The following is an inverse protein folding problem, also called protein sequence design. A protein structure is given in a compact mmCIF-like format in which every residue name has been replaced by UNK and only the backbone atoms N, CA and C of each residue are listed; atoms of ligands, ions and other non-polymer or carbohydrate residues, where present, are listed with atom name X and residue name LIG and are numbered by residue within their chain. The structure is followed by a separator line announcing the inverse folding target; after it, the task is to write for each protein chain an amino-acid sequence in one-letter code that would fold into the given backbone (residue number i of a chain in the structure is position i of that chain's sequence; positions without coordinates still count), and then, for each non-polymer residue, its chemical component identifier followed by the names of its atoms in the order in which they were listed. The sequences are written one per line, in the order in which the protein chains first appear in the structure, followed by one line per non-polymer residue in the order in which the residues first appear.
data_IF_486605887957
#
_entry.id   IF_486605887957
#
_cell.length_a   1.000
_cell.length_b   1.000
_cell.length_c   1.000
_cell.angle_alpha   90.00
_cell.angle_beta   90.00
_cell.angle_gamma   90.00
#
_symmetry.space_group_name_H-M   'P 1'
#
loop_
_entity.id
_entity.type
_entity.pdbx_description
1 polymer ?
#
# COMPACT_ATOMS: atom_id res chain seq x y z
N UNK A 1 -7.08 46.42 -1.31
CA UNK A 1 -7.32 45.08 -2.45
C UNK A 1 -6.59 44.26 -1.88
N UNK A 2 -5.06 43.91 -2.05
CA UNK A 2 -4.16 43.06 -1.04
C UNK A 2 -4.10 42.80 0.22
N UNK A 3 -4.58 43.82 0.92
CA UNK A 3 -4.52 43.49 2.55
C UNK A 3 -5.50 42.60 2.58
N UNK A 4 -6.76 42.91 1.98
CA UNK A 4 -7.94 42.33 2.53
C UNK A 4 -8.23 40.83 1.90
N UNK A 5 -7.57 40.60 0.77
CA UNK A 5 -7.59 39.37 -0.04
C UNK A 5 -6.26 38.32 1.13
N UNK A 6 -5.48 38.81 1.69
CA UNK A 6 -4.37 38.28 2.19
C UNK A 6 -5.27 37.67 3.94
N UNK A 7 -6.00 38.57 4.50
CA UNK A 7 -6.26 38.75 5.91
C UNK A 7 -7.46 37.28 5.70
N UNK A 8 -8.25 36.86 4.70
CA UNK A 8 -9.22 36.32 4.05
C UNK A 8 -8.85 35.00 3.76
N UNK A 9 -7.76 35.26 3.00
CA UNK A 9 -7.23 33.66 2.99
C UNK A 9 -6.31 32.90 4.59
N UNK A 10 -6.07 33.97 5.39
CA UNK A 10 -5.56 33.58 6.20
C UNK A 10 -6.53 32.88 7.06
N UNK A 11 -7.72 33.81 7.43
CA UNK A 11 -8.84 33.43 8.08
C UNK A 11 -9.26 31.71 7.54
N UNK A 12 -9.27 31.82 6.03
CA UNK A 12 -9.77 30.69 5.34
C UNK A 12 -8.26 29.28 5.60
N UNK A 13 -7.53 29.86 6.02
CA UNK A 13 -6.32 28.86 5.95
C UNK A 13 -6.79 28.11 8.02
N UNK A 14 -6.74 28.93 8.91
CA UNK A 14 -7.47 28.99 10.27
C UNK A 14 -8.10 27.91 10.39
N UNK A 15 -9.38 28.59 9.61
CA UNK A 15 -10.93 27.26 9.84
C UNK A 15 -10.62 26.34 9.44
N UNK A 16 -10.10 26.04 7.77
CA UNK A 16 -9.37 24.58 7.69
C UNK A 16 -8.77 23.64 8.60
N UNK A 17 -7.71 24.07 9.75
CA UNK A 17 -6.80 23.45 10.76
C UNK A 17 -7.54 23.34 11.47
N UNK A 18 -8.79 24.24 11.73
CA UNK A 18 -9.53 23.78 12.97
C UNK A 18 -11.07 22.79 12.52
N UNK A 19 -10.80 23.14 11.57
CA UNK A 19 -11.91 21.72 11.31
C UNK A 19 -11.47 20.65 11.21
N UNK A 20 -10.07 20.51 10.53
CA UNK A 20 -9.57 19.04 10.55
C UNK A 20 -8.92 18.54 11.96
N UNK A 21 -8.60 19.42 12.70
CA UNK A 21 -8.57 18.95 14.24
C UNK A 21 -9.53 18.43 15.20
N UNK A 22 -10.84 19.11 14.59
CA UNK A 22 -12.75 18.88 15.35
C UNK A 22 -12.93 17.62 14.67
N UNK A 23 -12.38 17.57 13.62
CA UNK A 23 -12.58 15.85 12.79
C UNK A 23 -11.55 14.53 13.36
N UNK A 24 -10.64 15.00 13.86
CA UNK A 24 -9.47 14.00 14.24
C UNK A 24 -9.58 13.47 15.64
N UNK A 25 -10.03 14.83 16.74
CA UNK A 25 -10.79 14.38 17.43
C UNK A 25 -11.57 12.78 18.10
N UNK A 26 -12.98 13.02 17.32
CA UNK A 26 -13.58 11.37 17.28
C UNK A 26 -13.06 10.78 16.87
N UNK A 27 -12.68 10.77 15.65
CA UNK A 27 -11.66 9.84 15.01
C UNK A 27 -10.37 9.21 15.63
N UNK A 28 -9.47 9.62 16.47
CA UNK A 28 -8.70 9.66 17.15
C UNK A 28 -9.19 8.73 18.83
N UNK A 29 -10.47 8.99 19.17
CA UNK A 29 -10.73 8.61 20.30
C UNK A 29 -11.46 7.12 19.59
N UNK A 30 -12.52 7.33 18.76
CA UNK A 30 -12.54 5.72 17.79
C UNK A 30 -11.48 4.86 17.65
N UNK A 31 -10.64 5.20 17.15
CA UNK A 31 -9.34 4.24 17.27
C UNK A 31 -8.78 3.74 18.63
N UNK A 32 -8.39 4.66 19.82
CA UNK A 32 -7.77 4.62 20.86
C UNK A 32 -9.25 3.26 21.63
N UNK A 33 -10.66 3.36 20.96
CA UNK A 33 -11.35 2.58 21.77
C UNK A 33 -11.75 1.47 21.24
N UNK A 34 -11.32 1.34 19.96
CA UNK A 34 -11.23 -0.18 19.16
C UNK A 34 -10.58 0.21 17.82
N UNK A 35 -9.15 -0.35 18.26
CA UNK A 35 -7.52 -0.24 17.48
C UNK A 35 -7.71 -0.89 16.18
N UNK A 36 -8.58 -2.22 16.52
CA UNK A 36 -8.54 -3.07 15.31
C UNK A 36 -9.27 -3.40 15.00
N UNK A 37 -10.83 -2.32 15.08
CA UNK A 37 -11.92 -2.71 14.59
C UNK A 37 -12.11 -2.00 13.00
N UNK A 38 -11.18 -1.41 12.21
CA UNK A 38 -10.84 -0.84 10.93
C UNK A 38 -10.02 -2.41 10.56
N UNK A 39 -9.28 -2.96 10.69
CA UNK A 39 -8.90 -4.03 10.53
C UNK A 39 -9.61 -4.99 10.64
N UNK A 40 -9.55 -5.28 11.16
CA UNK A 40 -11.29 -6.56 11.61
C UNK A 40 -12.12 -6.71 10.48
N UNK A 41 -12.68 -5.30 10.53
CA UNK A 41 -13.51 -4.75 9.23
C UNK A 41 -13.34 -5.25 8.42
N UNK A 42 -12.37 -5.19 7.87
CA UNK A 42 -11.52 -4.95 6.36
C UNK A 42 -11.33 -6.55 6.11
N UNK A 43 -10.41 -7.05 7.18
CA UNK A 43 -10.34 -8.40 7.41
C UNK A 43 -11.95 -9.75 6.89
N UNK A 44 -12.78 -8.98 7.53
CA UNK A 44 -13.71 -9.54 7.15
C UNK A 44 -14.62 -9.53 5.85
N UNK A 45 -14.39 -8.57 5.56
CA UNK A 45 -14.55 -8.32 4.05
C UNK A 45 -13.72 -9.22 3.26
N UNK A 46 -12.86 -9.00 3.07
CA UNK A 46 -11.46 -10.29 2.75
C UNK A 46 -11.90 -11.71 2.74
N UNK A 47 -11.69 -11.98 3.52
CA UNK A 47 -12.49 -13.38 3.85
C UNK A 47 -13.73 -13.63 3.47
N UNK A 48 -15.22 -13.26 3.55
CA UNK A 48 -15.69 -13.41 2.90
C UNK A 48 -15.45 -13.22 1.25
N UNK A 49 -14.91 -12.35 0.40
CA UNK A 49 -14.41 -13.34 -1.11
C UNK A 49 -13.12 -13.77 -1.61
N UNK A 50 -12.37 -14.20 -0.14
CA UNK A 50 -11.29 -15.59 -0.08
C UNK A 50 -11.80 -16.50 0.04
N UNK A 51 -12.89 -16.80 0.79
CA UNK A 51 -13.37 -18.00 1.33
C UNK A 51 -13.99 -18.93 0.10
N UNK A 52 -15.11 -18.53 -1.09
CA UNK A 52 -15.02 -19.05 -2.08
C UNK A 52 -14.26 -19.34 -2.66
N UNK A 53 -12.93 -18.70 -3.26
CA UNK A 53 -11.71 -19.20 -3.64
C UNK A 53 -10.88 -20.17 -3.25
N UNK A 54 -10.65 -20.65 -1.48
CA UNK A 54 -10.09 -21.72 -1.49
C UNK A 54 -11.26 -22.88 -1.71
N UNK A 55 -12.49 -22.79 -1.20
CA UNK A 55 -13.37 -23.86 -1.61
C UNK A 55 -13.69 -24.59 -2.99
N UNK A 56 -13.32 -23.53 -4.14
CA UNK A 56 -12.59 -23.90 -5.73
C UNK A 56 -11.34 -24.56 -5.66
N UNK A 57 -10.11 -24.05 -5.25
CA UNK A 57 -8.99 -24.82 -4.79
C UNK A 57 -9.44 -26.41 -4.01
N UNK A 58 -9.87 -26.38 -3.07
CA UNK A 58 -10.19 -27.39 -3.18
C UNK A 58 -10.51 -28.97 -3.73
N UNK A 59 -11.39 -28.55 -4.85
CA UNK A 59 -11.60 -29.05 -5.84
C UNK A 59 -10.55 -29.29 -6.88
N UNK A 60 -9.66 -28.42 -7.22
CA UNK A 60 -8.32 -29.18 -7.81
C UNK A 60 -7.39 -30.09 -7.18
N UNK A 61 -6.66 -30.89 -8.09
CA UNK A 61 -5.39 -31.97 -8.17
C UNK A 61 -4.55 -30.87 -7.19
N UNK A 62 -4.06 -31.98 -5.79
CA UNK A 62 -2.83 -31.17 -5.13
C UNK A 62 -1.89 -30.96 -6.01
N UNK A 63 -1.27 -31.62 -6.99
CA UNK A 63 -0.36 -31.24 -7.45
C UNK A 63 -0.49 -30.21 -8.57
N UNK A 64 -1.58 -30.23 -8.81
CA UNK A 64 -1.99 -28.80 -9.75
C UNK A 64 -1.37 -27.59 -8.77
N UNK A 65 -1.93 -27.19 -8.19
CA UNK A 65 -1.89 -26.28 -6.70
C UNK A 65 -0.68 -26.03 -6.13
N UNK A 66 0.24 -27.14 -5.86
CA UNK A 66 2.02 -27.43 -5.25
C UNK A 66 2.47 -26.53 -7.00
N UNK A 67 2.16 -26.85 -8.25
CA UNK A 67 2.72 -26.47 -9.28
C UNK A 67 2.66 -24.62 -9.67
N UNK A 68 1.24 -24.54 -9.41
CA UNK A 68 0.75 -22.90 -9.54
C UNK A 68 1.60 -22.17 -8.10
N UNK A 69 1.57 -22.95 -6.77
CA UNK A 69 2.46 -22.51 -5.76
C UNK A 69 3.61 -22.02 -6.00
N UNK A 70 4.87 -22.96 -7.13
CA UNK A 70 6.21 -22.76 -7.09
C UNK A 70 6.08 -21.47 -8.33
N UNK A 71 5.06 -21.87 -9.06
CA UNK A 71 4.73 -20.39 -10.27
C UNK A 71 5.02 -19.08 -9.59
N UNK A 72 3.92 -18.29 -8.35
CA UNK A 72 4.15 -17.56 -7.98
C UNK A 72 5.10 -17.31 -7.13
N UNK A 73 5.64 -18.16 -6.43
CA UNK A 73 6.84 -17.79 -5.80
C UNK A 73 8.35 -17.14 -6.31
N UNK A 74 8.15 -17.74 -7.68
CA UNK A 74 9.78 -17.87 -8.48
C UNK A 74 8.93 -16.12 -9.02
N UNK A 75 7.65 -15.90 -9.70
CA UNK A 75 7.51 -14.66 -10.34
C UNK A 75 7.49 -13.34 -8.88
N UNK A 76 6.95 -13.43 -7.96
CA UNK A 76 7.15 -13.42 -6.78
C UNK A 76 9.00 -12.50 -6.52
N UNK A 77 9.42 -13.43 -6.43
CA UNK A 77 11.22 -13.57 -6.62
C UNK A 77 11.50 -12.41 -7.75
N UNK A 78 11.23 -12.98 -8.87
CA UNK A 78 11.65 -11.85 -9.80
C UNK A 78 11.12 -10.57 -9.88
N UNK A 79 10.16 -10.07 -9.42
CA UNK A 79 9.38 -8.83 -9.77
C UNK A 79 10.23 -8.47 -8.14
N UNK A 80 10.65 -8.70 -6.81
CA UNK A 80 11.44 -8.21 -5.79
C UNK A 80 12.71 -7.76 -6.27
N UNK A 81 13.37 -8.59 -7.18
CA UNK A 81 14.85 -8.50 -8.02
C UNK A 81 15.09 -7.41 -8.89
N UNK A 82 13.56 -7.22 -9.74
CA UNK A 82 13.69 -6.35 -10.61
C UNK A 82 12.84 -4.77 -9.88
N UNK A 83 12.20 -4.78 -8.81
CA UNK A 83 11.71 -3.52 -7.58
C UNK A 83 13.23 -3.10 -7.17
N UNK A 84 13.91 -4.00 -6.85
CA UNK A 84 15.46 -3.45 -5.77
C UNK A 84 16.21 -2.93 -6.82
N UNK A 85 16.32 -3.17 -8.12
CA UNK A 85 17.21 -2.96 -8.99
C UNK A 85 16.72 -1.45 -9.73
N UNK A 86 15.57 -1.27 -8.96
CA UNK A 86 15.12 0.12 -9.68
C UNK A 86 14.56 1.01 -9.25
N UNK A 87 13.93 0.73 -7.54
CA UNK A 87 13.58 1.60 -6.57
C UNK A 87 15.14 1.48 -5.52
N UNK A 88 16.00 0.52 -5.77
CA UNK A 88 16.92 0.39 -4.65
C UNK A 88 16.46 0.45 -3.02
N UNK A 89 17.22 0.87 -2.41
CA UNK A 89 16.76 1.26 -0.18
C UNK A 89 15.72 2.10 -0.44
N UNK A 90 14.88 2.50 -1.58
CA UNK A 90 14.00 3.62 -1.09
C UNK A 90 13.05 2.84 -0.22
N UNK A 91 12.75 1.87 -0.65
CA UNK A 91 11.49 1.18 0.40
C UNK A 91 11.49 1.25 2.39
N UNK A 92 12.71 1.92 2.64
CA UNK A 92 12.97 2.49 4.04
C UNK A 92 12.75 3.31 4.47
N UNK A 93 12.25 4.15 3.68
CA UNK A 93 12.18 5.57 3.88
C UNK A 93 11.06 6.29 3.95
N UNK A 94 9.86 5.42 3.48
CA UNK A 94 8.59 5.51 3.14
C UNK A 94 8.14 6.50 2.33
N UNK A 95 6.83 6.28 1.85
CA UNK A 95 6.31 7.33 1.39
C UNK A 95 5.72 9.08 1.83
N UNK A 96 5.79 8.90 2.94
CA UNK A 96 5.22 10.41 3.24
C UNK A 96 6.26 11.13 3.95
N UNK A 97 8.00 10.47 4.27
CA UNK A 97 9.07 11.23 4.43
C UNK A 97 9.65 11.63 3.35
N UNK A 98 9.31 10.37 2.24
CA UNK A 98 9.28 10.94 0.60
C UNK A 98 9.22 12.37 0.11
N UNK A 99 7.33 12.43 0.43
CA UNK A 99 6.70 13.17 -0.37
C UNK A 99 7.26 14.74 0.83
N UNK A 100 7.52 14.57 1.81
CA UNK A 100 7.96 16.27 2.63
C UNK A 100 9.17 16.41 2.03
N UNK A 101 10.29 15.19 2.11
CA UNK A 101 11.60 15.71 1.03
C UNK A 101 11.40 16.44 -0.25
N UNK A 102 10.34 15.76 -1.16
CA UNK A 102 9.85 16.45 -2.03
C UNK A 102 9.38 17.67 -2.03
N UNK A 103 8.60 17.95 -1.35
CA UNK A 103 7.54 19.77 -1.29
C UNK A 103 8.96 20.25 -1.14
N UNK A 104 9.89 20.15 0.33
CA UNK A 104 11.09 21.04 0.34
C UNK A 104 11.95 21.39 -0.88
N UNK A 105 12.27 20.16 -1.93
CA UNK A 105 12.71 20.25 -2.78
C UNK A 105 11.99 21.23 -4.11
N UNK A 106 10.81 20.70 -4.12
CA UNK A 106 10.20 21.81 -5.12
C UNK A 106 10.87 23.39 -4.72
N UNK A 107 10.20 23.19 -3.50
CA UNK A 107 10.25 25.16 -3.11
C UNK A 107 11.72 25.45 -3.25
N UNK A 108 12.75 24.94 -3.36
CA UNK A 108 14.20 25.09 -3.92
C UNK A 108 13.80 25.13 -4.86
N UNK A 109 13.75 24.48 -5.91
CA UNK A 109 13.73 24.25 -7.01
C UNK A 109 13.05 25.48 -7.77
N UNK A 110 11.83 25.89 -7.42
CA UNK A 110 11.08 26.80 -8.00
C UNK A 110 11.76 27.99 -7.72
N UNK A 111 12.40 28.37 -6.64
CA UNK A 111 13.63 29.59 -6.83
C UNK A 111 14.44 29.89 -7.82
N UNK A 112 14.69 28.83 -8.48
CA UNK A 112 15.68 28.64 -9.55
C UNK A 112 15.10 28.89 -11.13
N UNK A 113 15.69 29.95 -12.03
CA UNK A 113 15.21 30.32 -13.02
C UNK A 113 15.52 28.92 -13.93
N UNK A 114 15.15 28.00 -14.12
CA UNK A 114 15.54 26.92 -14.71
C UNK A 114 14.66 25.97 -15.36
N UNK A 115 13.84 25.85 -16.73
CA UNK A 115 12.90 25.05 -16.88
C UNK A 115 13.33 23.80 -16.86
N UNK A 116 14.70 23.04 -16.93
CA UNK A 116 14.86 21.56 -16.69
C UNK A 116 14.64 21.14 -15.49
N UNK A 117 15.25 22.18 -14.62
CA UNK A 117 15.06 21.70 -12.91
C UNK A 117 13.59 21.16 -12.43
N UNK A 118 12.90 22.28 -13.20
CA UNK A 118 11.25 21.78 -12.97
C UNK A 118 11.17 21.29 -13.66
N UNK A 119 11.57 20.30 -14.75
CA UNK A 119 11.28 19.12 -15.14
C UNK A 119 11.59 17.77 -14.74
N UNK A 120 12.76 18.02 -14.31
CA UNK A 120 13.24 16.97 -13.62
C UNK A 120 13.10 16.36 -12.78
N UNK A 121 12.29 17.40 -11.75
CA UNK A 121 11.97 17.65 -9.94
C UNK A 121 10.24 16.60 -10.14
N UNK A 122 10.04 16.52 -11.07
CA UNK A 122 8.60 15.49 -11.41
C UNK A 122 8.56 14.29 -11.70
N UNK A 123 10.23 13.79 -11.87
CA UNK A 123 10.61 12.56 -12.12
C UNK A 123 10.32 11.76 -10.91
N UNK A 124 10.99 12.26 -9.81
CA UNK A 124 10.96 11.95 -8.32
C UNK A 124 9.44 11.44 -7.72
N UNK A 125 8.42 12.24 -7.39
CA UNK A 125 7.56 11.72 -7.30
C UNK A 125 6.52 10.52 -8.34
N UNK A 126 7.17 10.64 -9.61
CA UNK A 126 6.68 9.83 -10.75
C UNK A 126 6.87 8.47 -10.45
N UNK A 127 8.31 8.28 -9.99
CA UNK A 127 9.23 7.22 -9.86
C UNK A 127 8.27 6.48 -7.98
N UNK A 128 7.96 6.93 -7.10
CA UNK A 128 7.45 7.14 -6.13
C UNK A 128 5.99 6.06 -6.47
N UNK A 129 5.34 7.13 -7.55
CA UNK A 129 4.27 6.40 -7.25
C UNK A 129 3.71 5.11 -7.90
N UNK A 130 4.91 4.75 -9.39
CA UNK A 130 5.72 3.10 -9.61
C UNK A 130 5.58 2.50 -8.61
N UNK A 131 6.54 2.43 -7.47
CA UNK A 131 6.62 2.45 -6.73
C UNK A 131 5.55 1.58 -5.70
N UNK A 132 4.94 2.11 -5.70
CA UNK A 132 3.42 2.08 -4.51
C UNK A 132 2.28 1.42 -5.19
N UNK A 133 2.36 1.43 -6.95
CA UNK A 133 1.41 0.09 -7.46
C UNK A 133 2.41 -0.95 -7.52
N UNK A 134 3.46 -0.97 -7.74
CA UNK A 134 4.24 -2.37 -7.75
C UNK A 134 3.93 -3.18 -6.56
N UNK A 135 3.90 -2.18 -5.28
CA UNK A 135 3.88 -2.80 -3.48
C UNK A 135 2.16 -3.59 -3.85
N UNK A 136 1.27 -3.10 -4.44
CA UNK A 136 -0.04 -3.59 -4.00
C UNK A 136 -0.23 -4.98 -4.67
N UNK A 137 0.69 -4.73 -6.14
CA UNK A 137 0.76 -6.15 -6.18
C UNK A 137 1.72 -6.99 -6.17
N UNK A 138 2.66 -7.06 -5.42
CA UNK A 138 3.40 -7.69 -4.39
C UNK A 138 2.34 -8.61 -3.07
N UNK A 139 1.59 -7.08 -2.80
CA UNK A 139 0.97 -7.82 -1.86
C UNK A 139 -0.38 -9.06 -2.06
N UNK A 140 -0.78 -8.59 -3.31
CA UNK A 140 -1.50 -9.53 -4.01
C UNK A 140 -0.99 -10.83 -4.00
N UNK A 141 0.08 -10.88 -4.70
CA UNK A 141 0.81 -12.37 -4.61
C UNK A 141 1.13 -13.10 -3.40
N UNK A 142 1.46 -12.65 -2.75
CA UNK A 142 1.43 -12.78 -1.07
C UNK A 142 0.44 -13.43 -0.92
N UNK A 143 -1.06 -12.42 -0.77
CA UNK A 143 -1.89 -13.21 -0.53
C UNK A 143 -2.32 -14.08 -1.49
N UNK A 144 -2.10 -14.57 -2.42
CA UNK A 144 -2.53 -15.58 -3.04
C UNK A 144 -1.41 -16.77 -2.56
N UNK A 145 0.06 -16.62 -2.79
CA UNK A 145 0.77 -17.47 -2.19
C UNK A 145 -0.13 -18.44 -0.49
N UNK A 146 -0.32 -17.41 0.14
CA UNK A 146 -0.81 -17.72 1.43
C UNK A 146 -1.82 -18.72 0.91
N UNK A 147 -2.77 -18.27 0.87
CA UNK A 147 -3.96 -19.20 0.01
C UNK A 147 -3.84 -20.37 -0.66
N UNK A 148 -2.90 -20.65 -1.17
CA UNK A 148 -2.32 -21.71 -1.74
C UNK A 148 -1.29 -22.93 -0.77
N UNK A 149 -0.82 -21.99 0.26
CA UNK A 149 -0.09 -22.88 1.26
C UNK A 149 -1.07 -23.46 1.81
N UNK A 150 -1.93 -22.68 2.37
CA UNK A 150 -3.38 -22.87 3.54
C UNK A 150 -3.60 -24.30 2.62
N UNK A 151 -4.29 -24.57 1.70
CA UNK A 151 -4.81 -25.30 0.86
C UNK A 151 -4.00 -26.62 1.03
N UNK A 152 -3.01 -26.33 0.41
CA UNK A 152 -1.70 -27.47 1.03
C UNK A 152 -1.38 -28.50 2.15
N UNK A 153 -1.51 -27.27 3.73
CA UNK A 153 -1.83 -27.53 4.71
C UNK A 153 -2.64 -28.38 5.07
N UNK A 154 -4.04 -28.09 4.42
CA UNK A 154 -5.43 -28.49 4.70
C UNK A 154 -5.43 -29.90 4.32
N UNK A 155 -4.90 -30.21 2.96
CA UNK A 155 -4.89 -31.44 2.43
C UNK A 155 -3.81 -32.68 3.21
N UNK A 156 -2.48 -31.66 3.51
CA UNK A 156 -1.79 -32.94 4.44
C UNK A 156 -2.25 -33.20 5.96
N UNK A 157 -3.25 -32.90 6.32
CA UNK A 157 -4.24 -32.75 7.29
C UNK A 157 -5.11 -33.65 7.36
N UNK A 158 -5.46 -33.94 6.13
CA UNK A 158 -6.64 -34.78 5.22
C UNK A 158 -6.59 -35.90 5.34
N UNK A 159 -5.06 -36.11 4.75
CA UNK A 159 -4.47 -37.43 4.73
C UNK A 159 -3.52 -38.16 5.28
N UNK A 160 -3.52 -37.66 6.36
CA UNK A 160 -2.97 -38.20 7.55
C UNK A 160 -4.32 -38.51 8.80
N UNK A 161 -5.41 -38.11 8.65
CA UNK A 161 -6.70 -38.42 9.16
C UNK A 161 -7.62 -39.71 8.78
N UNK A 162 -6.93 -39.98 7.21
CA UNK A 162 -7.20 -41.21 6.24
C UNK A 162 -6.49 -42.15 6.37
N UNK A 163 -5.54 -42.14 6.96
CA UNK A 163 -4.42 -43.22 6.82
C UNK A 163 -4.23 -43.86 8.22
#
# INVERSE_FOLDING_TARGET
MVLTVAVLLGLLMMASNLLIIGSAVPFLNQRRKAPFAPVLSSMTEAIGLDLPAVLQLLRCERNAVEYVLVHYRHRRLALKKRHALIAGPLENIGLFPALAAFAILAIKVWSVNNSWLHTVIFVIPAFYILTFIDYELVEEMDRTIALLEYNLAMWDRTDTQTA
#
